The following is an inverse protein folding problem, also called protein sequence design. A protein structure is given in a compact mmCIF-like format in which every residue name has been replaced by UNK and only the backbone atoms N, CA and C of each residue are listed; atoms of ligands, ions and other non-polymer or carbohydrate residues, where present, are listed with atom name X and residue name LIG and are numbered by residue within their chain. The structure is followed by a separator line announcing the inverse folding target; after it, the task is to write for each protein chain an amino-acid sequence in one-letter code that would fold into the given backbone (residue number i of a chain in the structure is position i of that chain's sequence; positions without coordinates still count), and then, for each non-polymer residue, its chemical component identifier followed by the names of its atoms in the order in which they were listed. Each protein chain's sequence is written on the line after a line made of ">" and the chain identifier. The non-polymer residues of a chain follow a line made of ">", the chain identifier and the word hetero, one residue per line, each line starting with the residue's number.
data_IF_691228816879
#
_entry.id   IF_691228816879
#
_cell.length_a   1.000
_cell.length_b   1.000
_cell.length_c   1.000
_cell.angle_alpha   90.00
_cell.angle_beta   90.00
_cell.angle_gamma   90.00
#
_symmetry.space_group_name_H-M   'P 1'
#
loop_
_entity.id
_entity.type
_entity.pdbx_description
1 polymer ?
#
# COMPACT_ATOMS: atom_id res chain seq x y z
N UNK A 1 -28.96 -23.00 -0.79
CA UNK A 1 -28.56 -24.08 0.07
C UNK A 1 -27.02 -22.51 0.98
N UNK A 2 -27.53 -22.89 2.50
CA UNK A 2 -27.02 -22.28 3.36
C UNK A 2 -25.86 -21.25 3.39
N UNK A 3 -25.53 -19.89 3.62
CA UNK A 3 -24.95 -19.30 3.53
C UNK A 3 -24.91 -18.68 5.18
N UNK A 4 -23.27 -18.76 5.60
CA UNK A 4 -22.87 -18.51 7.05
C UNK A 4 -23.75 -17.62 7.54
N UNK A 5 -24.87 -18.09 8.59
CA UNK A 5 -25.49 -16.63 9.67
C UNK A 5 -24.44 -16.35 10.69
N UNK A 6 -25.17 -15.81 11.35
CA UNK A 6 -24.87 -15.58 12.55
C UNK A 6 -24.85 -17.00 13.63
N UNK A 7 -25.57 -17.08 13.50
CA UNK A 7 -26.05 -18.39 14.37
C UNK A 7 -25.22 -19.64 14.00
N UNK A 8 -24.72 -20.05 12.71
CA UNK A 8 -23.60 -20.85 12.17
C UNK A 8 -21.94 -20.42 13.27
N UNK A 9 -22.12 -19.19 13.15
CA UNK A 9 -20.40 -18.50 13.82
C UNK A 9 -21.07 -18.66 14.62
N UNK A 10 -21.77 -18.41 16.05
CA UNK A 10 -22.26 -18.54 17.14
C UNK A 10 -21.68 -20.11 17.56
N UNK A 11 -22.58 -21.10 17.09
CA UNK A 11 -22.12 -22.16 17.19
C UNK A 11 -20.45 -22.91 17.04
N UNK A 12 -20.22 -22.65 16.09
CA UNK A 12 -18.56 -22.65 15.87
C UNK A 12 -18.04 -21.81 17.03
N UNK A 13 -18.21 -20.89 17.40
CA UNK A 13 -17.04 -20.31 18.01
C UNK A 13 -17.80 -21.19 19.99
N UNK A 14 -19.29 -21.53 19.75
CA UNK A 14 -19.46 -22.20 21.70
C UNK A 14 -18.80 -23.73 21.43
N UNK A 15 -18.35 -24.31 20.11
CA UNK A 15 -17.87 -25.93 20.09
C UNK A 15 -16.33 -25.17 20.17
N UNK A 16 -15.70 -24.12 19.66
CA UNK A 16 -14.44 -23.80 19.63
C UNK A 16 -13.88 -23.61 21.08
N UNK A 17 -14.95 -22.96 21.76
CA UNK A 17 -14.44 -22.75 23.24
C UNK A 17 -14.58 -23.74 24.15
N UNK A 18 -15.40 -24.95 23.93
CA UNK A 18 -15.87 -25.93 24.52
C UNK A 18 -14.30 -27.08 24.48
N UNK A 19 -14.14 -27.21 23.33
CA UNK A 19 -12.75 -27.91 22.97
C UNK A 19 -11.42 -27.22 23.44
N UNK A 20 -11.36 -26.25 23.24
CA UNK A 20 -10.10 -25.09 23.55
C UNK A 20 -10.11 -24.82 24.76
N UNK A 21 -11.11 -23.92 25.62
CA UNK A 21 -11.87 -23.67 26.70
C UNK A 21 -11.66 -22.12 26.40
N UNK A 22 -12.57 -21.45 26.85
CA UNK A 22 -12.79 -20.02 27.07
C UNK A 22 -11.28 -19.00 27.17
N UNK A 23 -10.88 -19.63 28.63
CA UNK A 23 -9.73 -19.39 29.03
C UNK A 23 -8.48 -19.05 28.39
N UNK A 24 -8.11 -19.85 27.53
CA UNK A 24 -7.10 -20.70 26.45
C UNK A 24 -7.07 -20.03 25.28
N UNK A 25 -8.54 -19.63 24.57
CA UNK A 25 -8.17 -18.85 23.31
C UNK A 25 -7.51 -17.55 23.53
N UNK A 26 -7.96 -16.40 24.83
CA UNK A 26 -6.96 -15.07 24.86
C UNK A 26 -5.29 -15.24 25.34
N UNK A 27 -5.40 -16.28 25.74
CA UNK A 27 -3.95 -16.86 25.96
C UNK A 27 -2.72 -17.18 24.71
N UNK A 28 -4.02 -18.04 24.00
CA UNK A 28 -3.05 -18.13 22.37
C UNK A 28 -2.85 -16.93 21.87
N UNK A 29 -4.07 -16.23 21.45
CA UNK A 29 -3.72 -14.52 21.08
C UNK A 29 -3.25 -13.76 21.27
N UNK A 30 -2.97 -13.70 22.78
CA UNK A 30 -2.24 -12.94 23.14
C UNK A 30 -0.65 -13.17 22.98
N UNK A 31 -0.43 -14.80 22.98
CA UNK A 31 0.91 -14.95 22.64
C UNK A 31 1.09 -15.11 20.92
N UNK A 32 0.05 -15.54 20.17
CA UNK A 32 0.77 -14.74 18.53
C UNK A 32 0.47 -13.78 18.05
N UNK A 33 -0.17 -12.39 18.75
CA UNK A 33 -0.33 -11.62 18.62
C UNK A 33 1.28 -10.85 18.93
N UNK A 34 2.14 -11.20 20.01
CA UNK A 34 3.30 -10.93 20.36
C UNK A 34 3.82 -11.28 19.33
N UNK A 35 4.02 -12.38 18.42
CA UNK A 35 4.98 -12.48 17.12
C UNK A 35 4.62 -12.33 15.90
N UNK A 36 3.27 -12.05 15.71
CA UNK A 36 2.41 -11.35 14.61
C UNK A 36 3.24 -10.05 14.40
N UNK A 37 3.26 -8.98 15.67
CA UNK A 37 3.93 -7.73 15.49
C UNK A 37 5.23 -7.59 15.05
N UNK A 38 6.10 -9.25 15.69
CA UNK A 38 7.47 -8.83 15.08
C UNK A 38 7.45 -9.44 13.52
N UNK A 39 6.64 -10.84 13.11
CA UNK A 39 6.35 -11.17 12.02
C UNK A 39 6.41 -9.06 11.06
N UNK A 40 5.47 -9.00 11.39
CA UNK A 40 4.85 -7.48 10.94
C UNK A 40 5.89 -6.59 10.66
N UNK A 41 6.79 -6.00 11.72
CA UNK A 41 7.76 -5.65 11.85
C UNK A 41 8.81 -5.86 10.42
N UNK A 42 9.16 -6.84 10.82
CA UNK A 42 10.15 -7.61 9.75
C UNK A 42 9.65 -7.96 8.51
N UNK A 43 8.15 -8.32 8.18
CA UNK A 43 7.68 -7.95 6.62
C UNK A 43 7.86 -6.06 6.41
N UNK A 44 7.46 -5.47 7.04
CA UNK A 44 7.65 -4.26 7.08
C UNK A 44 8.94 -3.58 6.52
N UNK A 45 10.17 -4.16 7.38
CA UNK A 45 11.27 -3.86 7.18
C UNK A 45 11.60 -4.40 5.63
N UNK A 46 11.52 -5.66 5.38
CA UNK A 46 11.53 -5.89 4.09
C UNK A 46 10.70 -5.15 2.19
N UNK A 47 9.22 -4.85 2.90
CA UNK A 47 8.42 -3.61 2.26
C UNK A 47 9.03 -2.70 1.95
N UNK A 48 10.02 -1.90 3.17
CA UNK A 48 10.32 -0.51 3.18
C UNK A 48 11.90 -1.04 2.17
N UNK A 49 12.37 -2.18 2.05
CA UNK A 49 13.62 -2.02 1.36
C UNK A 49 13.47 -2.41 -0.62
N UNK A 50 12.10 -3.24 -0.21
CA UNK A 50 11.90 -3.38 -1.66
C UNK A 50 11.12 -2.19 -2.06
N UNK A 51 10.47 -1.43 -1.74
CA UNK A 51 10.04 0.07 -1.78
C UNK A 51 10.82 1.01 -2.15
N UNK A 52 11.62 0.98 -1.25
CA UNK A 52 13.11 2.19 -1.41
C UNK A 52 14.15 2.07 -2.60
N UNK A 53 14.02 0.53 -3.22
CA UNK A 53 14.06 0.38 -4.85
C UNK A 53 13.22 0.81 -5.89
N UNK A 54 12.19 0.24 -5.58
CA UNK A 54 10.86 0.67 -6.32
C UNK A 54 10.40 2.19 -6.76
N UNK A 55 10.42 2.72 -5.49
CA UNK A 55 10.41 4.65 -5.57
C UNK A 55 11.52 5.50 -5.99
N UNK A 56 12.92 5.04 -6.17
CA UNK A 56 13.57 5.28 -6.18
C UNK A 56 13.38 5.17 -8.04
N UNK A 57 13.04 3.73 -8.71
CA UNK A 57 13.04 3.68 -9.98
C UNK A 57 11.76 4.70 -10.67
N UNK A 58 10.91 4.89 -9.54
CA UNK A 58 9.74 5.19 -10.10
C UNK A 58 9.62 7.04 -9.85
N UNK A 59 10.28 7.37 -9.20
CA UNK A 59 10.39 8.83 -8.81
C UNK A 59 11.38 9.13 -10.17
N UNK A 60 12.57 8.27 -10.41
CA UNK A 60 12.77 9.20 -11.87
C UNK A 60 12.37 8.80 -13.25
N UNK A 61 11.26 7.80 -13.08
CA UNK A 61 10.46 7.53 -14.32
C UNK A 61 9.48 9.29 -14.41
N UNK A 62 9.13 9.09 -13.01
CA UNK A 62 8.22 10.38 -13.09
C UNK A 62 8.85 11.54 -13.54
N UNK A 63 10.02 12.41 -13.34
CA UNK A 63 10.95 12.82 -13.22
C UNK A 63 11.28 13.42 -14.81
N UNK A 64 11.73 12.17 -15.48
CA UNK A 64 12.16 11.92 -16.46
C UNK A 64 11.01 12.06 -17.81
N UNK A 65 9.74 12.02 -17.38
CA UNK A 65 8.34 11.76 -17.78
C UNK A 65 8.11 13.62 -17.86
N UNK A 66 8.54 14.30 -16.70
CA UNK A 66 8.14 15.67 -16.82
C UNK A 66 8.99 16.58 -17.33
N UNK A 67 10.17 16.08 -17.15
CA UNK A 67 11.53 17.11 -18.29
C UNK A 67 10.91 16.64 -19.89
N UNK A 68 10.66 15.73 -20.46
CA UNK A 68 10.55 15.35 -21.73
C UNK A 68 8.78 16.22 -21.77
N UNK A 69 7.96 16.35 -21.03
CA UNK A 69 6.64 17.36 -21.20
C UNK A 69 7.16 18.91 -21.20
N UNK A 70 8.15 19.18 -20.51
CA UNK A 70 8.81 20.66 -20.20
C UNK A 70 9.56 21.01 -21.67
N UNK A 71 9.94 20.11 -22.04
CA UNK A 71 10.96 20.67 -23.03
C UNK A 71 10.18 20.22 -24.57
N UNK A 72 9.32 20.01 -24.65
CA UNK A 72 8.31 19.60 -25.63
C UNK A 72 7.64 21.38 -25.26
N UNK A 73 7.14 21.74 -24.22
CA UNK A 73 6.26 23.24 -24.19
C UNK A 73 7.53 24.21 -24.77
N UNK A 74 8.89 24.20 -23.89
CA UNK A 74 9.63 25.08 -24.22
C UNK A 74 10.09 25.30 -25.85
N UNK A 75 9.94 23.98 -26.59
CA UNK A 75 10.06 24.09 -27.85
C UNK A 75 9.35 24.82 -29.10
N UNK A 76 7.93 24.98 -28.54
CA UNK A 76 6.71 25.19 -29.29
C UNK A 76 6.62 26.72 -28.97
N UNK A 77 7.50 27.26 -27.94
CA UNK A 77 6.95 28.93 -27.78
C UNK A 77 7.86 29.83 -28.11
N UNK A 78 8.81 29.66 -29.14
CA UNK A 78 9.23 30.73 -30.29
C UNK A 78 9.09 29.90 -31.81
N UNK A 79 8.94 30.78 -32.49
CA UNK A 79 8.88 32.14 -32.93
C UNK A 79 7.62 32.43 -33.50
N UNK A 80 7.09 33.68 -33.14
CA UNK A 80 6.35 34.76 -34.17
C UNK A 80 6.18 36.46 -33.33
N UNK A 81 7.20 36.78 -33.42
CA UNK A 81 7.42 38.11 -34.58
C UNK A 81 5.93 38.88 -34.10
N UNK A 82 6.50 40.44 -33.97
CA UNK A 82 5.74 41.02 -34.01
C UNK A 82 7.02 42.40 -33.47
N UNK A 83 7.85 42.79 -34.71
CA UNK A 83 8.72 43.92 -35.04
C UNK A 83 7.80 44.36 -35.90
N UNK A 84 6.39 45.23 -35.19
CA UNK A 84 5.53 45.83 -35.83
C UNK A 84 5.03 47.32 -35.13
N UNK A 85 5.72 47.93 -34.54
CA UNK A 85 5.60 49.88 -33.41
C UNK A 85 6.87 50.31 -34.27
N UNK A 86 7.06 50.58 -35.53
CA UNK A 86 7.98 51.44 -36.00
C UNK A 86 7.15 52.11 -37.29
N UNK A 87 5.87 53.09 -37.66
CA UNK A 87 6.22 53.87 -38.05
C UNK A 87 4.75 54.64 -37.27
#
# INVERSE_FOLDING_TARGET
>A
MGGVGFSELLLLALITLLVVGPQRLPEIARTVGRWTRHARSAWASLKSEFQDEMDRDHNRRILEATEAHKQSECFEREPHERRDDAD
#
